data_IF_764287873890
#
_entry.id   IF_764287873890
#
_cell.length_a   1.000
_cell.length_b   1.000
_cell.length_c   1.000
_cell.angle_alpha   90.00
_cell.angle_beta   90.00
_cell.angle_gamma   90.00
#
_symmetry.space_group_name_H-M   'P 1'
#
loop_
_entity.id
_entity.type
_entity.pdbx_description
1 polymer ?
#
# COMPACT_ATOMS: atom_id res chain seq x y z
N UNK A 1 6.16 -17.52 -1.34
CA UNK A 1 6.75 -16.27 -2.06
C UNK A 1 5.57 -15.08 -2.01
N UNK A 2 5.25 -13.89 -1.93
CA UNK A 2 4.45 -13.16 -2.08
C UNK A 2 4.37 -12.77 -3.33
N UNK A 3 3.07 -13.30 -4.13
CA UNK A 3 2.33 -12.84 -5.14
C UNK A 3 2.72 -11.36 -5.41
N UNK A 4 3.14 -10.41 -6.71
CA UNK A 4 2.92 -9.21 -7.07
C UNK A 4 1.36 -9.39 -7.86
N UNK A 5 0.83 -10.16 -7.98
CA UNK A 5 -0.51 -9.68 -8.58
C UNK A 5 -1.59 -9.31 -7.21
N UNK A 6 -1.21 -10.06 -6.51
CA UNK A 6 -2.27 -10.24 -5.42
C UNK A 6 -2.29 -8.81 -4.63
N UNK A 7 -0.68 -8.74 -4.45
CA UNK A 7 -0.37 -7.52 -4.15
C UNK A 7 -0.89 -5.92 -4.61
N UNK A 8 -0.74 -5.67 -5.79
CA UNK A 8 -1.48 -4.87 -6.88
C UNK A 8 -2.67 -4.89 -6.66
N UNK A 9 -3.80 -6.03 -6.59
CA UNK A 9 -4.76 -6.05 -6.85
C UNK A 9 -5.44 -5.50 -5.63
N UNK A 10 -4.77 -5.94 -4.43
CA UNK A 10 -4.96 -5.50 -2.83
C UNK A 10 -5.33 -3.87 -2.70
N UNK A 11 -3.94 -3.29 -3.61
CA UNK A 11 -3.68 -1.80 -3.84
C UNK A 11 -4.48 -0.86 -4.36
N UNK A 12 -4.79 -1.43 -5.44
CA UNK A 12 -5.53 -1.15 -6.50
C UNK A 12 -7.20 -0.81 -6.33
N UNK A 13 -7.60 -2.01 -5.58
CA UNK A 13 -9.13 -2.41 -4.69
C UNK A 13 -9.11 -1.04 -3.84
N UNK A 14 -8.29 -0.51 -2.93
CA UNK A 14 -8.15 0.14 -2.08
C UNK A 14 -8.38 1.72 -2.34
N UNK A 15 -7.47 1.77 -2.88
CA UNK A 15 -7.33 2.74 -3.74
C UNK A 15 -8.79 3.27 -4.22
N UNK A 16 -9.58 3.05 -5.45
CA UNK A 16 -10.66 2.60 -5.86
C UNK A 16 -11.92 2.76 -4.51
N UNK A 17 -11.60 2.05 -3.71
CA UNK A 17 -11.99 1.88 -2.66
C UNK A 17 -12.91 3.55 -1.63
N UNK A 18 -10.92 3.88 -1.72
CA UNK A 18 -11.15 5.38 -1.31
C UNK A 18 -11.49 6.14 -1.61
N UNK A 19 -11.62 6.58 -3.38
CA UNK A 19 -12.22 7.36 -4.14
C UNK A 19 -13.54 7.28 -4.44
N UNK A 20 -14.07 6.23 -4.25
CA UNK A 20 -15.52 6.26 -4.01
C UNK A 20 -16.15 6.59 -3.42
N UNK A 21 -15.55 6.77 -2.03
CA UNK A 21 -15.97 7.34 -0.74
C UNK A 21 -16.27 8.81 -0.88
N UNK A 22 -14.84 9.32 -1.99
CA UNK A 22 -14.38 10.54 -1.64
C UNK A 22 -14.69 11.24 -2.82
N UNK A 23 -15.55 11.36 -3.38
CA UNK A 23 -15.17 11.05 -5.33
C UNK A 23 -14.64 12.89 -5.43
N UNK A 24 -14.85 14.10 -4.50
CA UNK A 24 -14.22 14.97 -4.62
C UNK A 24 -12.85 15.47 -3.69
N UNK A 25 -12.22 14.22 -3.66
CA UNK A 25 -10.75 14.36 -2.58
C UNK A 25 -10.25 14.52 -3.41
N UNK A 26 -9.20 16.40 -3.39
CA UNK A 26 -8.18 16.19 -3.66
C UNK A 26 -7.23 15.84 -2.88
N UNK A 27 -5.76 14.76 -3.46
CA UNK A 27 -4.75 13.94 -2.73
C UNK A 27 -4.21 14.67 -1.98
N UNK A 28 -4.59 15.69 -0.93
CA UNK A 28 -3.84 16.65 -0.35
C UNK A 28 -2.74 15.20 1.00
N UNK A 29 -1.67 16.08 1.27
CA UNK A 29 -1.35 15.65 2.31
C UNK A 29 -1.87 14.25 3.56
N UNK A 30 -3.06 14.90 4.17
CA UNK A 30 -3.71 13.93 5.31
C UNK A 30 -4.58 13.35 4.19
N UNK A 31 -5.17 12.95 3.41
CA UNK A 31 -5.59 12.05 2.78
C UNK A 31 -4.85 11.07 2.18
N UNK A 32 -3.49 11.72 1.32
CA UNK A 32 -2.37 10.76 1.01
C UNK A 32 -2.19 9.61 2.26
N UNK A 33 -1.35 9.95 3.57
CA UNK A 33 -1.86 9.62 4.78
C UNK A 33 -2.69 8.40 5.31
N UNK A 34 -3.54 8.81 5.08
CA UNK A 34 -4.71 7.82 5.36
C UNK A 34 -4.76 6.69 4.35
N UNK A 35 -4.69 7.26 3.27
CA UNK A 35 -4.96 6.07 1.84
C UNK A 35 -3.74 4.98 1.98
N UNK A 36 -2.62 5.43 2.30
CA UNK A 36 -1.54 5.13 2.79
C UNK A 36 -1.42 3.99 4.27
N UNK A 37 -2.29 4.64 5.11
CA UNK A 37 -3.00 3.71 6.15
C UNK A 37 -3.89 2.37 5.59
N UNK A 38 -5.16 2.75 4.97
CA UNK A 38 -5.55 1.72 4.24
C UNK A 38 -5.00 0.74 3.71
N UNK A 39 -3.89 1.26 2.68
CA UNK A 39 -3.05 0.16 2.05
C UNK A 39 -2.32 -0.59 3.09
N UNK A 40 -1.81 -0.16 3.86
CA UNK A 40 -0.90 -0.97 5.03
C UNK A 40 -1.86 -1.61 5.68
N UNK A 41 -2.99 -1.43 6.31
CA UNK A 41 -4.19 -2.22 6.85
C UNK A 41 -4.42 -3.42 5.88
N UNK A 42 -5.00 -2.84 5.09
CA UNK A 42 -5.44 -4.28 4.00
C UNK A 42 -4.72 -5.15 3.31
N UNK A 43 -3.13 -4.76 3.43
CA UNK A 43 -2.43 -5.73 3.07
C UNK A 43 -1.86 -6.81 4.15
N UNK A 44 -2.07 -6.02 5.44
CA UNK A 44 -1.82 -6.67 6.58
C UNK A 44 -3.26 -8.24 6.84
N UNK A 45 -4.44 -7.20 6.93
CA UNK A 45 -5.20 -8.68 6.65
C UNK A 45 -4.98 -9.23 5.63
N UNK A 46 -4.71 -9.41 4.33
CA UNK A 46 -4.56 -10.54 3.76
C UNK A 46 -3.38 -10.86 3.47
N UNK A 47 -2.51 -10.85 4.83
CA UNK A 47 -0.75 -11.75 5.62
C UNK A 47 0.15 -11.24 5.07
N UNK A 48 -0.14 -9.85 4.34
CA UNK A 48 0.91 -9.52 3.46
C UNK A 48 1.49 -8.19 4.40
N UNK A 49 2.86 -8.71 4.86
CA UNK A 49 3.58 -7.46 5.85
C UNK A 49 4.74 -6.65 4.81
N UNK A 50 4.35 -5.54 4.58
CA UNK A 50 5.39 -4.11 3.93
C UNK A 50 6.12 -4.57 5.03
N UNK A 51 7.38 -5.04 4.86
CA UNK A 51 8.89 -4.57 5.51
C UNK A 51 9.44 -3.89 5.03
N UNK A 52 9.67 -2.59 5.34
CA UNK A 52 11.20 -1.92 4.55
C UNK A 52 12.02 -2.42 4.12
N UNK A 53 12.36 -2.18 3.18
CA UNK A 53 13.70 -3.14 2.53
C UNK A 53 14.55 -3.35 3.10
N UNK A 54 15.44 -4.51 3.87
CA UNK A 54 16.47 -4.32 4.59
C UNK A 54 17.49 -4.03 3.99
N UNK A 55 18.05 -2.67 4.54
CA UNK A 55 18.92 -2.00 4.19
C UNK A 55 20.38 -2.83 4.33
N UNK A 56 20.53 -3.79 3.82
CA UNK A 56 22.04 -4.22 4.38
C UNK A 56 22.36 -5.50 2.76
N UNK A 57 22.91 -4.47 1.93
CA UNK A 57 23.95 -5.31 1.10
C UNK A 57 24.28 -4.01 0.55
N UNK A 58 25.54 -3.13 1.33
CA UNK A 58 26.90 -2.62 0.30
C UNK A 58 27.25 -4.35 -0.13
N UNK A 59 26.88 -4.57 -1.55
CA UNK A 59 27.82 -5.58 -2.58
C UNK A 59 28.91 -4.72 -2.99
N UNK A 60 30.21 -4.81 -2.06
CA UNK A 60 31.76 -4.28 -2.34
C UNK A 60 32.08 -6.15 -2.91
N UNK A 61 32.28 -6.28 -4.09
CA UNK A 61 33.12 -6.84 -4.96
C UNK A 61 33.90 -6.00 -5.83
#
# INVERSE_FOLDING_TARGET
>A
MIDPHQVNTIISTTICAFFAHHPDAKVGIEEAKLLAKQIADALNEAGLQISAPDTASPEAD
#
